data_IF_116363531633
#
_entry.id   IF_116363531633
#
_cell.length_a   1.000
_cell.length_b   1.000
_cell.length_c   1.000
_cell.angle_alpha   90.00
_cell.angle_beta   90.00
_cell.angle_gamma   90.00
#
_symmetry.space_group_name_H-M   'P 1'
#
loop_
_entity.id
_entity.type
_entity.pdbx_description
1 polymer ?
#
# COMPACT_ATOMS: atom_id res chain seq x y z
N UNK A 1 3.04 -3.45 -2.96
CA UNK A 1 4.07 -2.73 -3.37
C UNK A 1 5.49 -2.73 -2.45
N UNK A 2 6.47 -3.27 -2.45
CA UNK A 2 7.09 -2.62 -1.91
C UNK A 2 7.80 -1.40 -0.67
N UNK A 3 7.76 -1.56 0.06
CA UNK A 3 8.46 0.42 1.04
C UNK A 3 9.25 0.64 0.39
N UNK A 4 10.49 -0.24 0.44
CA UNK A 4 11.45 0.62 -0.47
C UNK A 4 11.55 1.08 -1.82
N UNK A 5 10.79 0.56 -2.44
CA UNK A 5 10.61 1.07 -3.96
C UNK A 5 10.02 2.12 -3.42
N UNK A 6 8.80 3.39 -3.09
CA UNK A 6 8.02 3.99 -2.62
C UNK A 6 9.24 5.46 -1.92
N UNK A 7 10.15 4.43 -0.91
CA UNK A 7 11.52 5.39 -0.65
C UNK A 7 12.40 6.18 -1.66
N UNK A 8 12.42 5.02 -2.65
CA UNK A 8 13.34 5.30 -3.80
C UNK A 8 12.86 6.36 -4.51
N UNK A 9 11.87 6.01 -5.01
CA UNK A 9 11.20 7.13 -5.89
C UNK A 9 11.00 8.30 -4.90
N UNK A 10 10.69 8.52 -3.72
CA UNK A 10 10.68 9.54 -3.16
C UNK A 10 12.02 10.19 -3.24
N UNK A 11 13.24 9.25 -2.97
CA UNK A 11 14.25 9.87 -3.14
C UNK A 11 14.66 10.70 -4.74
N UNK A 12 13.79 9.77 -5.49
CA UNK A 12 14.54 10.06 -7.04
C UNK A 12 13.10 11.85 -7.51
N UNK A 13 12.58 12.13 -6.75
CA UNK A 13 11.90 13.42 -6.94
C UNK A 13 12.49 14.87 -6.20
N UNK A 14 13.13 14.23 -4.84
CA UNK A 14 14.16 15.14 -4.39
C UNK A 14 15.36 15.22 -5.34
N UNK A 15 15.18 14.42 -6.26
CA UNK A 15 16.85 15.04 -6.77
C UNK A 15 16.73 15.36 -8.40
N UNK A 16 15.59 16.06 -8.32
CA UNK A 16 15.08 17.05 -9.77
C UNK A 16 15.17 16.98 -11.10
N UNK A 17 15.38 15.63 -11.08
CA UNK A 17 15.36 15.01 -12.99
C UNK A 17 14.11 13.52 -13.51
N UNK A 18 13.31 13.77 -14.26
CA UNK A 18 12.25 12.84 -14.48
C UNK A 18 12.82 11.16 -14.79
N UNK A 19 13.88 10.86 -14.33
CA UNK A 19 14.86 9.96 -14.66
C UNK A 19 14.72 8.60 -14.12
N UNK A 20 14.25 8.89 -12.68
CA UNK A 20 14.44 7.34 -11.83
C UNK A 20 13.48 6.76 -11.33
N UNK A 21 12.18 6.72 -12.29
CA UNK A 21 10.92 5.61 -12.80
C UNK A 21 11.56 4.69 -13.00
N UNK A 22 12.82 4.68 -13.70
CA UNK A 22 12.97 3.48 -14.69
C UNK A 22 13.42 2.08 -14.33
N UNK A 23 14.07 1.92 -12.95
CA UNK A 23 15.00 1.04 -12.47
C UNK A 23 14.56 0.14 -11.37
N UNK A 24 12.81 0.11 -11.46
CA UNK A 24 12.65 -0.77 -10.26
C UNK A 24 11.85 -2.14 -10.65
N UNK A 25 11.87 -2.28 -12.26
CA UNK A 25 10.87 -3.67 -12.53
C UNK A 25 12.05 -5.03 -12.66
N UNK A 26 13.00 -5.30 -12.00
CA UNK A 26 13.61 -6.11 -11.87
C UNK A 26 13.81 -7.34 -11.17
N UNK A 27 13.83 -7.04 -9.66
CA UNK A 27 14.13 -7.54 -8.56
C UNK A 27 12.51 -8.27 -7.34
N UNK A 28 11.54 -8.51 -8.07
CA UNK A 28 10.16 -8.59 -6.85
C UNK A 28 10.43 -10.33 -6.60
N UNK A 29 11.43 -10.55 -5.49
CA UNK A 29 11.28 -11.94 -5.34
C UNK A 29 12.10 -11.61 -3.69
N UNK A 30 11.37 -11.41 -3.20
CA UNK A 30 11.65 -11.08 -1.57
C UNK A 30 10.90 -10.74 -0.39
N UNK A 31 10.23 -11.57 0.28
CA UNK A 31 9.37 -10.84 1.51
C UNK A 31 9.52 -9.89 2.39
N UNK A 32 9.42 -9.19 2.56
CA UNK A 32 9.30 -7.86 3.76
C UNK A 32 8.04 -8.56 4.60
N UNK A 33 8.99 -8.96 5.61
CA UNK A 33 8.26 -9.02 6.86
C UNK A 33 7.95 -7.53 7.66
N UNK A 34 6.80 -7.14 8.00
CA UNK A 34 6.19 -5.64 8.42
C UNK A 34 6.19 -6.00 10.03
N UNK A 35 7.04 -6.02 10.37
CA UNK A 35 6.69 -5.64 12.05
C UNK A 35 5.55 -4.76 12.58
N UNK A 36 4.58 -4.76 12.73
CA UNK A 36 3.88 -3.93 13.73
C UNK A 36 4.33 -3.77 15.01
N UNK A 37 4.59 -2.67 15.64
CA UNK A 37 5.00 -2.61 16.69
C UNK A 37 3.94 -2.39 17.41
N UNK A 38 3.49 -2.12 18.67
CA UNK A 38 2.51 -1.59 19.30
C UNK A 38 2.81 0.19 19.79
N UNK A 39 2.28 1.11 19.92
CA UNK A 39 2.31 2.11 20.03
C UNK A 39 2.43 2.24 21.59
N UNK A 40 3.46 2.48 21.93
CA UNK A 40 3.31 3.08 23.11
C UNK A 40 4.86 4.27 23.68
N UNK A 41 4.54 4.79 24.05
CA UNK A 41 4.67 5.99 25.12
C UNK A 41 5.50 6.86 24.64
N UNK A 42 5.04 8.11 24.26
CA UNK A 42 5.22 9.46 24.80
C UNK A 42 7.19 9.52 25.05
N UNK A 43 8.34 9.54 23.85
CA UNK A 43 9.30 9.75 24.09
C UNK A 43 9.33 11.54 23.91
N UNK A 44 9.80 12.34 24.23
CA UNK A 44 10.11 13.77 24.47
C UNK A 44 10.25 14.60 23.05
N UNK A 45 9.46 15.40 22.77
CA UNK A 45 9.76 16.08 21.41
C UNK A 45 10.93 16.60 22.24
N UNK A 46 11.84 16.92 21.53
CA UNK A 46 13.17 17.96 21.53
C UNK A 46 12.31 18.55 20.40
N UNK A 47 12.50 19.71 20.62
CA UNK A 47 12.47 21.02 19.80
C UNK A 47 12.96 20.87 18.62
N UNK A 48 13.03 21.27 17.04
CA UNK A 48 13.23 20.96 16.00
C UNK A 48 14.38 22.15 16.33
N UNK A 49 15.75 21.69 16.21
CA UNK A 49 16.69 22.73 15.85
C UNK A 49 16.42 23.87 14.58
N UNK A 50 16.99 25.16 15.83
CA UNK A 50 16.56 26.17 14.77
C UNK A 50 17.51 26.11 13.55
N UNK A 51 17.01 26.00 12.28
CA UNK A 51 17.72 26.03 10.95
C UNK A 51 17.92 27.60 10.84
N UNK A 52 19.52 28.12 10.51
CA UNK A 52 19.33 29.28 10.33
C UNK A 52 19.77 29.46 9.00
N UNK A 53 19.01 29.93 8.29
CA UNK A 53 19.36 30.22 6.55
C UNK A 53 20.38 31.56 6.44
N UNK A 54 21.27 31.57 5.34
CA UNK A 54 22.12 32.92 5.27
C UNK A 54 21.10 33.94 5.42
N UNK A 55 21.61 35.26 5.58
CA UNK A 55 21.26 36.46 5.27
C UNK A 55 21.55 36.84 4.22
N UNK A 56 20.99 37.48 3.27
CA UNK A 56 21.26 38.33 2.31
C UNK A 56 21.40 37.36 0.73
N UNK A 57 21.44 36.23 0.35
CA UNK A 57 21.14 35.60 -0.31
C UNK A 57 20.23 35.60 -1.23
N UNK A 58 19.69 35.51 -2.09
CA UNK A 58 18.72 35.04 -3.14
C UNK A 58 17.71 34.01 -3.00
N UNK A 59 16.24 33.73 -2.90
CA UNK A 59 15.39 32.91 -2.41
C UNK A 59 16.31 31.60 -3.74
N UNK A 60 16.80 31.58 -4.77
CA UNK A 60 16.73 31.08 -5.10
C UNK A 60 18.57 30.17 -4.85
N UNK A 61 19.23 31.07 -4.46
CA UNK A 61 20.71 30.47 -4.80
C UNK A 61 20.75 29.62 -2.84
N UNK A 62 19.78 30.49 -2.02
CA UNK A 62 19.34 29.27 -1.25
C UNK A 62 18.83 28.19 -1.29
N UNK A 63 17.72 28.18 -2.46
CA UNK A 63 16.93 27.05 -2.26
C UNK A 63 18.35 26.16 -3.22
N UNK A 64 19.04 26.68 -4.26
CA UNK A 64 19.77 25.52 -4.99
C UNK A 64 20.71 24.46 -3.89
N UNK A 65 21.20 25.47 -3.25
CA UNK A 65 22.12 25.03 -1.69
C UNK A 65 21.25 23.69 -1.07
N UNK A 66 19.79 24.64 -0.77
CA UNK A 66 19.05 23.31 -0.09
C UNK A 66 19.26 22.09 -1.01
N UNK A 67 18.87 22.25 -1.98
CA UNK A 67 18.28 21.07 -2.92
C UNK A 67 19.68 20.26 -2.72
N UNK A 68 20.87 20.71 -3.21
CA UNK A 68 21.94 19.93 -3.19
C UNK A 68 22.37 19.21 -1.84
N UNK A 69 22.08 19.87 -0.62
CA UNK A 69 21.88 19.71 0.92
C UNK A 69 21.43 17.97 0.96
N UNK A 70 19.44 18.27 0.25
CA UNK A 70 18.62 17.35 -0.04
C UNK A 70 18.90 16.29 -0.48
N UNK A 71 19.73 16.19 -1.73
CA UNK A 71 20.39 15.43 -2.49
C UNK A 71 21.02 14.66 -1.75
N UNK A 72 22.15 14.99 -1.35
CA UNK A 72 23.39 14.38 -0.31
C UNK A 72 22.71 13.51 0.90
N UNK A 73 21.77 14.56 1.78
CA UNK A 73 20.88 13.55 2.65
C UNK A 73 20.15 12.30 2.37
N UNK A 74 19.41 12.41 0.77
CA UNK A 74 18.80 11.39 0.59
C UNK A 74 19.70 10.36 -0.38
N UNK A 75 20.66 10.66 -0.32
CA UNK A 75 22.10 9.28 -0.88
C UNK A 75 22.39 8.53 0.91
N UNK A 76 22.06 9.55 1.60
CA UNK A 76 22.60 8.52 2.87
C UNK A 76 21.24 7.73 3.33
N UNK A 77 19.81 8.03 3.10
CA UNK A 77 18.67 7.61 3.88
C UNK A 77 19.00 6.46 2.97
N UNK A 78 19.21 6.15 1.30
CA UNK A 78 18.76 5.15 0.56
C UNK A 78 20.27 4.18 0.89
N UNK A 79 20.76 4.40 1.93
CA UNK A 79 21.95 3.40 2.29
C UNK A 79 21.85 3.55 4.02
N UNK A 80 20.94 3.85 4.56
CA UNK A 80 20.56 3.65 5.86
C UNK A 80 20.25 2.17 5.84
N UNK A 81 20.52 1.70 7.17
CA UNK A 81 20.46 0.50 7.91
C UNK A 81 19.16 -0.26 8.08
N UNK A 82 18.68 0.66 8.87
CA UNK A 82 17.49 1.02 9.78
C UNK A 82 16.16 1.79 8.59
N UNK A 83 15.04 1.92 9.53
CA UNK A 83 14.29 2.01 8.83
C UNK A 83 13.83 3.47 9.76
N UNK A 84 14.02 3.38 11.00
CA UNK A 84 14.27 4.74 11.85
C UNK A 84 15.27 5.48 11.33
N UNK A 85 16.36 5.02 11.00
CA UNK A 85 17.39 5.97 10.80
C UNK A 85 16.83 6.84 9.43
N UNK A 86 16.38 5.92 8.62
CA UNK A 86 15.84 6.55 7.13
C UNK A 86 14.62 7.78 7.25
N UNK A 87 13.47 7.61 8.38
CA UNK A 87 12.86 8.55 8.90
C UNK A 87 13.20 9.64 9.20
N UNK A 88 14.29 9.67 10.51
CA UNK A 88 14.58 10.28 10.99
C UNK A 88 15.69 11.43 9.53
N UNK A 89 16.01 10.69 8.66
CA UNK A 89 16.90 11.51 7.60
C UNK A 89 15.79 12.23 7.30
N UNK A 90 14.58 11.80 6.58
CA UNK A 90 13.47 12.67 6.53
C UNK A 90 12.83 13.13 6.48
N UNK A 91 12.48 13.41 8.25
CA UNK A 91 11.80 14.33 9.08
C UNK A 91 13.03 15.83 8.90
N UNK A 92 14.36 15.45 8.76
CA UNK A 92 15.31 16.28 8.50
C UNK A 92 15.12 17.54 7.41
N UNK A 93 15.13 16.33 6.65
CA UNK A 93 14.78 17.16 4.81
C UNK A 93 13.53 17.63 5.07
N UNK A 94 12.66 17.16 5.69
CA UNK A 94 10.61 17.88 5.33
C UNK A 94 11.24 19.31 6.57
N UNK A 95 12.19 19.57 7.77
CA UNK A 95 11.83 20.50 8.33
C UNK A 95 12.65 21.43 7.69
N UNK A 96 13.56 21.17 6.82
CA UNK A 96 14.27 22.18 6.53
C UNK A 96 13.28 22.57 5.15
N UNK A 97 12.82 22.11 4.15
CA UNK A 97 12.45 22.49 3.06
C UNK A 97 10.96 24.12 3.75
N UNK A 98 10.60 23.32 5.14
CA UNK A 98 9.66 24.09 5.91
C UNK A 98 10.09 25.56 6.06
N UNK A 99 11.33 25.11 6.40
CA UNK A 99 12.09 26.32 7.14
C UNK A 99 12.07 27.78 5.89
N UNK A 100 12.59 26.98 5.04
CA UNK A 100 12.45 27.69 3.61
C UNK A 100 11.26 28.07 3.22
N UNK A 101 10.28 27.60 3.22
CA UNK A 101 8.76 27.86 3.00
C UNK A 101 8.46 29.30 3.53
N UNK A 102 8.36 28.94 5.20
CA UNK A 102 8.28 30.03 6.16
C UNK A 102 9.38 31.56 5.61
N UNK A 103 10.22 31.04 5.36
CA UNK A 103 11.03 32.40 4.92
C UNK A 103 11.05 33.25 3.98
N UNK A 104 10.44 32.41 2.74
CA UNK A 104 10.44 32.82 1.33
C UNK A 104 9.01 32.75 0.38
N UNK A 105 7.92 32.63 1.15
CA UNK A 105 6.67 32.32 1.03
C UNK A 105 6.40 33.39 -0.44
N UNK A 106 5.44 32.85 -1.10
CA UNK A 106 5.29 33.03 -2.59
C UNK A 106 6.31 33.45 -3.47
N UNK A 107 7.29 32.31 -3.64
CA UNK A 107 8.56 32.63 -4.15
C UNK A 107 8.21 30.93 -5.34
N UNK A 108 8.89 30.85 -6.33
CA UNK A 108 8.44 29.38 -7.15
C UNK A 108 9.39 28.54 -6.39
N UNK A 109 10.27 29.07 -5.51
CA UNK A 109 11.46 27.95 -4.82
C UNK A 109 10.42 27.66 -4.08
N UNK A 110 9.64 28.17 -3.28
CA UNK A 110 8.72 27.96 -1.86
C UNK A 110 7.78 26.58 -2.37
N UNK A 111 7.00 27.28 -3.31
CA UNK A 111 6.12 26.43 -4.33
C UNK A 111 6.47 24.94 -4.71
N UNK A 112 7.58 24.74 -5.60
CA UNK A 112 8.62 23.26 -6.03
C UNK A 112 8.68 23.35 -4.19
N UNK A 113 9.83 23.72 -3.26
CA UNK A 113 9.80 23.02 -1.66
C UNK A 113 8.17 22.35 -1.62
N UNK A 114 7.12 23.11 -1.72
CA UNK A 114 5.38 22.47 -1.56
C UNK A 114 5.30 21.42 -2.12
N UNK A 115 5.74 20.94 -3.21
CA UNK A 115 5.31 20.03 -4.17
C UNK A 115 6.13 18.80 -3.62
N UNK A 116 7.37 19.40 -3.06
CA UNK A 116 8.75 18.22 -2.68
C UNK A 116 8.14 17.82 -1.37
N UNK A 117 7.28 18.57 -0.34
CA UNK A 117 7.17 18.28 0.76
C UNK A 117 5.99 16.95 0.82
N UNK A 118 4.93 17.16 -0.28
CA UNK A 118 3.57 16.70 -0.73
C UNK A 118 4.21 15.31 -1.28
N UNK A 119 5.17 15.07 -2.15
CA UNK A 119 5.54 13.71 -2.86
C UNK A 119 6.29 13.13 -1.67
N UNK A 120 6.99 13.81 -0.57
CA UNK A 120 7.73 13.06 0.24
C UNK A 120 6.81 12.82 1.05
N UNK A 121 5.92 12.98 1.95
CA UNK A 121 4.79 12.73 2.84
C UNK A 121 4.12 11.97 2.59
N UNK A 122 3.60 11.75 1.08
CA UNK A 122 3.30 10.38 0.35
C UNK A 122 4.00 9.20 0.03
N UNK A 123 5.17 9.17 0.29
CA UNK A 123 6.03 8.31 0.20
C UNK A 123 6.38 7.94 1.94
N UNK A 124 6.41 8.63 2.82
CA UNK A 124 6.41 8.39 3.83
C UNK A 124 5.00 7.90 4.59
N UNK A 125 4.04 7.70 3.67
CA UNK A 125 2.44 7.12 4.22
C UNK A 125 2.14 8.43 5.30
N UNK A 126 2.24 9.59 5.20
CA UNK A 126 1.76 10.58 6.24
C UNK A 126 0.34 11.45 5.17
N UNK A 127 -0.22 10.17 4.70
CA UNK A 127 -1.62 10.89 3.52
C UNK A 127 -2.04 12.02 4.22
N UNK A 128 -2.55 12.03 5.00
CA UNK A 128 -3.06 13.63 5.36
C UNK A 128 -2.42 14.92 5.21
N UNK A 129 -1.15 14.61 5.51
CA UNK A 129 0.19 15.69 5.82
C UNK A 129 0.20 16.12 3.87
N UNK A 130 0.43 14.70 3.16
CA UNK A 130 0.64 14.92 1.52
C UNK A 130 -0.39 15.32 1.10
N UNK A 131 -2.00 14.98 1.39
CA UNK A 131 -2.82 15.96 0.75
C UNK A 131 -2.82 17.47 0.55
N UNK A 132 -2.51 18.20 2.18
CA UNK A 132 -2.70 19.47 2.80
C UNK A 132 -1.33 20.16 1.73
N UNK A 133 -0.27 19.46 1.04
CA UNK A 133 0.62 20.10 0.42
C UNK A 133 0.36 20.07 -0.82
N UNK A 134 0.05 18.93 -1.63
CA UNK A 134 -0.14 18.56 -2.79
C UNK A 134 -1.43 19.48 -2.85
N UNK A 135 -2.55 19.49 -2.20
CA UNK A 135 -3.76 20.64 -2.59
C UNK A 135 -3.29 21.73 -2.85
N UNK A 136 -2.30 22.35 -1.53
CA UNK A 136 -1.89 23.39 -1.77
C UNK A 136 -0.87 23.74 -3.16
N UNK A 137 -0.20 23.12 -3.38
CA UNK A 137 0.49 23.06 -4.78
C UNK A 137 -0.31 23.21 -5.79
N UNK A 138 -1.20 22.10 -6.04
CA UNK A 138 -2.30 22.45 -7.07
C UNK A 138 -2.78 23.94 -7.47
N UNK A 139 -3.18 24.33 -6.31
CA UNK A 139 -3.79 25.42 -6.16
C UNK A 139 -3.04 27.04 -6.31
N UNK A 140 -1.59 26.45 -6.04
CA UNK A 140 -0.63 27.84 -6.54
C UNK A 140 -0.33 27.54 -7.67
N UNK A 141 -0.28 26.59 -8.45
CA UNK A 141 0.36 25.93 -9.84
C UNK A 141 0.38 26.49 -11.17
N UNK A 142 1.40 27.14 -11.79
CA UNK A 142 0.77 27.82 -13.14
C UNK A 142 0.76 26.67 -14.23
N UNK A 143 -0.61 26.37 -14.52
CA UNK A 143 -1.29 24.95 -15.39
C UNK A 143 -0.13 25.10 -16.48
N UNK A 144 0.30 25.66 -17.22
CA UNK A 144 1.41 26.16 -18.70
C UNK A 144 2.63 25.55 -18.09
N UNK A 145 3.57 26.15 -16.89
CA UNK A 145 4.55 26.28 -16.70
C UNK A 145 5.10 24.59 -16.22
N UNK A 146 4.10 24.27 -14.50
CA UNK A 146 4.16 23.45 -14.40
C UNK A 146 3.49 22.25 -14.33
N UNK A 147 3.01 22.23 -15.56
CA UNK A 147 2.45 20.83 -16.38
C UNK A 147 3.05 19.33 -15.70
N UNK A 148 4.24 19.19 -15.84
CA UNK A 148 4.71 17.94 -15.47
C UNK A 148 4.55 17.75 -13.90
N UNK A 149 4.91 18.77 -13.35
CA UNK A 149 4.94 18.55 -11.72
C UNK A 149 3.86 18.51 -11.16
N UNK A 150 2.46 19.06 -12.07
CA UNK A 150 0.97 19.01 -11.85
C UNK A 150 0.49 17.50 -12.01
N UNK A 151 1.01 17.11 -13.28
CA UNK A 151 0.67 15.91 -13.07
C UNK A 151 1.20 14.47 -12.28
N UNK A 152 2.62 14.98 -11.76
CA UNK A 152 2.94 14.10 -10.35
C UNK A 152 1.85 14.64 -9.38
N UNK A 153 2.05 15.74 -8.94
CA UNK A 153 0.97 16.38 -8.16
C UNK A 153 -0.70 15.46 -7.73
N UNK A 154 -0.92 15.57 -8.79
CA UNK A 154 -1.62 14.83 -8.81
C UNK A 154 -2.12 13.21 -8.74
N UNK A 155 -1.15 12.49 -9.22
CA UNK A 155 -0.47 11.31 -9.19
C UNK A 155 -0.29 10.98 -7.50
N UNK A 156 0.40 11.61 -7.02
CA UNK A 156 0.21 11.39 -5.48
C UNK A 156 -0.31 11.64 -4.23
N UNK A 157 -1.59 12.61 -5.03
CA UNK A 157 -2.68 13.24 -4.39
C UNK A 157 -3.90 12.25 -4.44
N UNK A 158 -3.90 11.17 -5.68
CA UNK A 158 -4.70 9.89 -6.00
C UNK A 158 -4.20 8.86 -5.21
N UNK A 159 -2.46 8.67 -4.76
CA UNK A 159 -2.21 7.41 -4.27
C UNK A 159 -2.76 7.93 -2.79
N UNK A 160 -2.44 9.09 -2.09
CA UNK A 160 -2.79 9.36 -0.53
C UNK A 160 -3.87 9.40 -1.00
N UNK A 161 -5.03 9.62 -1.57
CA UNK A 161 -6.39 9.17 -1.18
C UNK A 161 -7.11 7.92 -1.27
N UNK A 162 -6.24 7.16 -2.20
CA UNK A 162 -6.24 5.34 -2.30
C UNK A 162 -6.15 5.05 -1.02
N UNK A 163 -5.26 5.89 -0.64
CA UNK A 163 -3.99 4.75 0.76
C UNK A 163 -5.02 5.04 2.30
N UNK A 164 -6.01 6.19 1.82
CA UNK A 164 -6.61 6.53 2.98
C UNK A 164 -8.17 6.21 2.86
N UNK A 165 -8.62 5.85 1.82
CA UNK A 165 -9.48 5.23 1.63
C UNK A 165 -10.94 5.92 0.99
N UNK A 166 -10.27 7.08 0.50
CA UNK A 166 -10.80 8.24 0.24
C UNK A 166 -11.17 7.82 -1.67
N UNK A 167 -11.86 6.91 -2.29
CA UNK A 167 -11.72 6.29 -3.19
C UNK A 167 -12.49 6.98 -4.13
N UNK A 168 -13.50 7.88 -4.11
CA UNK A 168 -13.85 8.55 -4.90
C UNK A 168 -13.31 10.16 -5.45
N UNK A 169 -13.17 10.71 -4.34
CA UNK A 169 -11.05 11.57 -4.75
C UNK A 169 -10.52 10.75 -5.35
N UNK A 170 -9.83 9.77 -5.04
CA UNK A 170 -8.54 9.04 -6.07
C UNK A 170 -8.73 8.85 -7.43
N UNK A 171 -10.23 8.46 -7.85
CA UNK A 171 -10.89 7.61 -8.86
C UNK A 171 -10.94 8.96 -9.65
N UNK A 172 -10.82 10.27 -9.17
CA UNK A 172 -11.38 12.15 -10.13
C UNK A 172 -10.18 11.91 -10.49
N UNK A 173 -9.09 11.98 -9.35
CA UNK A 173 -7.20 12.72 -9.86
C UNK A 173 -7.12 11.61 -10.49
N UNK A 174 -7.05 10.40 -10.93
CA UNK A 174 -6.54 9.58 -11.59
C UNK A 174 -7.27 9.86 -13.44
N UNK A 175 -8.90 10.01 -13.80
CA UNK A 175 -9.44 10.58 -14.98
C UNK A 175 -8.96 11.55 -15.26
N UNK A 176 -8.79 12.96 -14.08
CA UNK A 176 -7.90 14.06 -14.65
C UNK A 176 -6.42 13.56 -15.20
N UNK A 177 -5.76 12.82 -14.87
CA UNK A 177 -4.53 12.30 -15.04
C UNK A 177 -4.25 11.77 -16.53
N UNK A 178 -5.36 10.95 -16.83
CA UNK A 178 -5.54 10.46 -17.87
C UNK A 178 -6.16 11.34 -19.18
N UNK A 179 -7.24 12.42 -18.86
CA UNK A 179 -8.22 13.11 -19.99
C UNK A 179 -6.89 14.42 -19.64
N UNK A 180 -5.98 15.03 -18.97
CA UNK A 180 -5.53 16.66 -18.95
C UNK A 180 -3.87 16.72 -19.17
N UNK A 181 -3.31 15.27 -18.90
CA UNK A 181 -2.10 15.23 -18.70
C UNK A 181 -1.74 13.83 -19.14
N UNK A 182 -2.07 13.03 -20.49
CA UNK A 182 -1.80 11.86 -20.99
C UNK A 182 -0.80 12.09 -21.59
N UNK A 183 -0.46 13.09 -22.41
CA UNK A 183 0.63 13.77 -23.40
C UNK A 183 2.08 13.70 -21.93
N UNK A 184 2.01 13.90 -21.12
CA UNK A 184 3.09 14.36 -19.88
C UNK A 184 4.23 12.96 -19.97
N UNK A 185 3.26 11.88 -19.48
CA UNK A 185 4.19 10.95 -19.09
C UNK A 185 3.35 9.82 -19.65
N UNK A 186 3.97 8.72 -20.42
CA UNK A 186 2.68 7.73 -20.72
C UNK A 186 3.05 6.33 -19.70
N UNK A 187 3.94 6.36 -19.03
CA UNK A 187 4.04 5.22 -17.80
C UNK A 187 2.87 5.99 -16.67
N UNK A 188 2.79 7.24 -16.30
CA UNK A 188 1.71 7.80 -15.35
C UNK A 188 0.36 7.14 -15.64
N UNK A 189 0.20 8.15 -17.27
CA UNK A 189 -1.26 7.65 -17.73
C UNK A 189 -1.11 6.02 -17.35
N UNK A 190 -0.48 4.98 -17.93
CA UNK A 190 -0.95 3.52 -17.92
C UNK A 190 -0.60 3.70 -16.39
N UNK A 191 0.00 3.89 -15.52
CA UNK A 191 -0.42 3.66 -14.11
C UNK A 191 -1.75 4.16 -13.77
N UNK A 192 -2.25 5.32 -13.52
CA UNK A 192 -3.60 5.65 -13.89
C UNK A 192 -4.67 4.77 -14.23
N UNK A 193 -4.56 4.08 -15.39
CA UNK A 193 -5.87 3.71 -15.95
C UNK A 193 -5.72 2.32 -15.36
N UNK A 194 -4.09 1.58 -15.00
CA UNK A 194 -4.20 0.33 -14.30
C UNK A 194 -4.87 0.58 -12.59
N UNK A 195 -4.36 1.73 -12.06
CA UNK A 195 -5.48 2.03 -10.65
C UNK A 195 -6.64 1.57 -10.69
N UNK A 196 -7.30 2.43 -12.05
CA UNK A 196 -8.96 3.01 -12.05
C UNK A 196 -9.11 1.57 -12.14
N UNK A 197 -8.56 0.62 -13.27
CA UNK A 197 -9.29 -1.08 -13.16
C UNK A 197 -9.23 -1.69 -11.87
N UNK A 198 -8.22 -1.44 -10.75
CA UNK A 198 -8.40 -2.23 -9.66
C UNK A 198 -8.82 -1.30 -8.53
N UNK A 199 -9.26 -0.23 -8.76
CA UNK A 199 -10.22 0.71 -7.52
C UNK A 199 -10.63 0.21 -7.10
N UNK A 200 -12.29 -0.35 -8.21
CA UNK A 200 -13.39 -0.95 -7.51
C UNK A 200 -13.02 -2.09 -6.59
N UNK A 201 -12.47 -3.06 -7.21
CA UNK A 201 -12.50 -4.14 -5.86
C UNK A 201 -11.33 -3.38 -4.38
N UNK A 202 -10.37 -3.03 -4.66
CA UNK A 202 -9.71 -1.89 -3.39
C UNK A 202 -11.11 -1.65 -2.71
N UNK A 203 -11.57 -0.48 -3.34
CA UNK A 203 -12.68 0.01 -2.81
C UNK A 203 -13.36 -1.30 -1.96
N UNK A 204 -13.98 -2.06 -2.55
CA UNK A 204 -14.67 -3.23 -1.69
C UNK A 204 -14.74 -4.12 -0.92
N UNK A 205 -12.88 -4.04 -0.84
CA UNK A 205 -12.35 -4.80 0.28
C UNK A 205 -11.18 -3.94 1.09
N UNK A 206 -11.80 -2.68 1.40
CA UNK A 206 -11.75 -1.73 1.95
C UNK A 206 -11.78 -2.29 3.46
N UNK A 207 -10.47 -2.03 4.26
CA UNK A 207 -10.77 -2.12 5.49
C UNK A 207 -11.93 -1.71 6.56
N UNK A 208 -12.43 -2.28 7.20
CA UNK A 208 -13.53 -2.25 8.01
C UNK A 208 -15.20 -2.23 7.01
N UNK A 209 -14.60 -2.53 6.06
CA UNK A 209 -16.01 -3.37 4.46
C UNK A 209 -16.49 -4.72 4.92
N UNK A 210 -17.42 -4.62 4.53
CA UNK A 210 -17.58 -6.53 3.89
C UNK A 210 -16.91 -7.07 2.99
N UNK A 211 -16.83 -8.50 3.30
CA UNK A 211 -16.00 -9.09 2.00
C UNK A 211 -17.09 -9.23 1.16
N UNK A 212 -17.05 -9.02 -0.68
CA UNK A 212 -17.70 -8.97 -1.66
C UNK A 212 -18.09 -10.70 -1.38
N UNK A 213 -19.97 -10.29 -1.59
CA UNK A 213 -20.73 -11.70 -1.30
C UNK A 213 -20.51 -12.65 -2.61
N UNK A 214 -20.03 -13.94 -2.09
CA UNK A 214 -20.28 -15.42 -3.07
C UNK A 214 -21.28 -16.27 -1.99
N UNK A 215 -21.96 -16.89 -3.12
CA UNK A 215 -22.72 -18.04 -2.71
C UNK A 215 -22.35 -19.16 -3.34
N UNK A 216 -21.44 -20.13 -2.68
CA UNK A 216 -20.99 -21.05 -3.82
C UNK A 216 -20.98 -22.04 -3.14
N UNK A 217 -20.82 -23.53 -3.86
CA UNK A 217 -20.64 -24.89 -3.49
C UNK A 217 -19.20 -25.43 -3.03
N UNK A 218 -18.68 -25.86 -1.79
CA UNK A 218 -17.20 -26.09 -1.87
C UNK A 218 -16.83 -27.59 -3.00
N UNK A 219 -15.79 -28.18 -3.08
CA UNK A 219 -15.74 -29.27 -3.58
C UNK A 219 -16.19 -30.35 -3.11
N UNK A 220 -16.87 -30.43 -2.18
CA UNK A 220 -17.34 -31.28 -1.12
C UNK A 220 -19.35 -31.11 -1.02
N UNK A 221 -19.81 -30.27 -1.70
CA UNK A 221 -20.93 -29.75 -1.53
C UNK A 221 -21.37 -29.26 -0.67
N UNK A 222 -20.69 -28.50 0.12
CA UNK A 222 -20.99 -27.22 1.94
C UNK A 222 -21.33 -26.30 0.61
N UNK A 223 -22.06 -25.44 1.69
CA UNK A 223 -22.54 -24.47 0.84
C UNK A 223 -21.44 -23.42 1.55
N UNK A 224 -20.81 -22.29 0.73
CA UNK A 224 -19.78 -21.53 1.14
C UNK A 224 -20.43 -20.10 0.77
N UNK A 225 -20.62 -19.15 1.96
CA UNK A 225 -20.27 -17.73 1.60
C UNK A 225 -20.25 -17.20 3.16
N UNK A 226 -19.13 -15.91 2.73
CA UNK A 226 -18.96 -14.73 3.75
C UNK A 226 -19.98 -14.57 5.39
N UNK A 227 -21.03 -14.44 4.28
CA UNK A 227 -22.61 -14.20 5.31
C UNK A 227 -22.71 -15.30 6.59
N UNK A 228 -22.14 -17.06 6.10
CA UNK A 228 -22.61 -17.98 6.78
C UNK A 228 -21.80 -18.28 8.10
N UNK A 229 -20.52 -17.63 8.29
CA UNK A 229 -19.80 -17.39 9.00
C UNK A 229 -19.50 -16.27 10.46
N UNK A 230 -20.60 -15.63 10.12
CA UNK A 230 -21.19 -14.31 10.92
C UNK A 230 -20.81 -15.14 12.26
N UNK A 231 -20.46 -14.31 13.49
CA UNK A 231 -19.87 -14.68 14.57
C UNK A 231 -18.34 -15.53 14.52
N UNK A 232 -17.93 -15.84 13.41
CA UNK A 232 -16.48 -16.38 13.60
C UNK A 232 -15.81 -15.47 12.98
N UNK A 233 -14.26 -15.57 13.49
CA UNK A 233 -12.90 -15.29 12.50
C UNK A 233 -13.09 -15.80 11.23
N UNK A 234 -13.25 -15.67 10.26
CA UNK A 234 -13.20 -15.87 8.72
C UNK A 234 -11.96 -16.04 8.04
N UNK A 235 -10.81 -16.66 7.45
CA UNK A 235 -9.80 -16.57 6.65
C UNK A 235 -10.37 -16.85 5.34
N UNK A 236 -10.52 -15.65 4.03
CA UNK A 236 -10.55 -16.19 3.01
C UNK A 236 -9.49 -16.34 2.36
N UNK A 237 -9.13 -17.39 1.65
CA UNK A 237 -7.62 -17.67 1.09
C UNK A 237 -7.26 -18.25 -0.38
N UNK A 238 -6.59 -17.33 -0.67
CA UNK A 238 -6.74 -17.75 -2.51
C UNK A 238 -5.06 -18.58 -2.73
N UNK A 239 -5.33 -19.34 -3.10
CA UNK A 239 -4.35 -20.09 -3.19
C UNK A 239 -4.31 -21.17 -4.16
N UNK A 240 -2.99 -22.07 -4.54
CA UNK A 240 -3.05 -23.06 -6.23
C UNK A 240 -1.93 -23.89 -5.07
N UNK A 241 -1.90 -24.99 -5.82
CA UNK A 241 -1.25 -26.23 -5.60
C UNK A 241 0.46 -26.31 -6.63
N UNK A 242 0.11 -25.56 -7.19
CA UNK A 242 1.58 -24.75 -8.30
C UNK A 242 2.35 -23.59 -8.03
N UNK A 243 1.69 -22.89 -6.38
CA UNK A 243 2.21 -21.63 -6.08
C UNK A 243 3.20 -22.28 -4.96
N UNK A 244 4.59 -22.21 -5.39
CA UNK A 244 5.40 -22.28 -4.32
C UNK A 244 5.02 -21.51 -3.33
N UNK A 245 5.02 -20.20 -2.78
CA UNK A 245 4.82 -19.17 -1.62
C UNK A 245 3.84 -20.02 -1.03
N UNK A 246 2.55 -20.66 -1.64
CA UNK A 246 1.28 -20.92 -0.68
C UNK A 246 1.82 -22.19 -0.37
N UNK A 247 2.55 -23.03 -1.16
CA UNK A 247 2.82 -24.32 -0.46
C UNK A 247 3.73 -23.98 0.65
N UNK A 248 4.87 -23.55 0.47
CA UNK A 248 5.51 -22.82 1.76
C UNK A 248 4.65 -22.44 2.88
N UNK A 249 3.51 -21.62 2.63
CA UNK A 249 3.09 -21.04 3.73
C UNK A 249 1.70 -22.12 4.64
N UNK A 250 1.49 -22.80 3.78
CA UNK A 250 0.47 -23.98 4.34
C UNK A 250 0.85 -24.74 5.79
N UNK A 251 1.90 -25.01 5.88
CA UNK A 251 2.28 -25.31 7.39
C UNK A 251 1.94 -24.62 8.11
N UNK A 252 1.98 -23.59 8.35
CA UNK A 252 1.94 -22.15 8.99
C UNK A 252 -0.25 -22.24 9.08
N UNK A 253 -0.83 -22.28 7.99
CA UNK A 253 -2.19 -21.87 8.09
C UNK A 253 -2.56 -23.49 8.66
N UNK A 254 -2.57 -24.37 8.23
CA UNK A 254 -2.43 -25.65 9.35
C UNK A 254 -2.29 -25.44 10.60
N UNK A 255 -0.82 -24.73 11.35
CA UNK A 255 -1.21 -24.73 12.56
C UNK A 255 -1.94 -24.08 13.22
N UNK A 256 -2.54 -22.86 12.00
CA UNK A 256 -3.34 -21.35 13.07
C UNK A 256 -4.75 -22.33 12.73
N UNK A 257 -5.43 -23.13 12.13
CA UNK A 257 -5.96 -23.34 12.18
C UNK A 257 -6.80 -24.55 12.81
N UNK A 258 -5.44 -25.55 13.14
CA UNK A 258 -5.43 -26.48 13.95
C UNK A 258 -5.80 -25.68 15.84
N UNK A 259 -5.44 -25.06 15.90
CA UNK A 259 -5.05 -24.47 17.23
C UNK A 259 -6.36 -23.30 17.27
N UNK A 260 -6.97 -22.49 16.25
CA UNK A 260 -8.05 -21.81 16.67
C UNK A 260 -9.60 -21.98 16.05
N UNK A 261 -9.51 -23.07 15.31
CA UNK A 261 -10.40 -23.64 15.14
C UNK A 261 -11.58 -24.11 16.03
N UNK A 262 -11.41 -24.70 17.17
CA UNK A 262 -12.00 -24.97 18.23
C UNK A 262 -12.54 -23.27 18.40
N UNK A 263 -11.99 -22.54 18.76
CA UNK A 263 -12.21 -20.65 19.33
C UNK A 263 -13.18 -20.19 18.32
N UNK A 264 -13.64 -21.19 17.50
CA UNK A 264 -14.29 -20.44 16.38
C UNK A 264 -13.64 -19.29 14.80
N UNK A 265 -12.53 -19.89 14.91
CA UNK A 265 -11.40 -19.42 13.11
C UNK A 265 -11.62 -20.35 12.42
N UNK A 266 -12.44 -20.15 11.52
CA UNK A 266 -12.64 -20.71 10.29
C UNK A 266 -11.90 -20.08 9.03
N UNK A 267 -11.89 -21.19 7.58
CA UNK A 267 -11.25 -20.57 7.19
C UNK A 267 -12.05 -21.05 5.71
N UNK A 268 -12.13 -20.23 4.19
CA UNK A 268 -12.71 -20.89 3.12
C UNK A 268 -11.38 -20.42 1.93
N UNK A 269 -11.40 -21.46 1.11
CA UNK A 269 -10.21 -21.67 0.04
C UNK A 269 -10.55 -21.53 -0.78
N UNK A 270 -10.47 -20.64 -1.72
CA UNK A 270 -10.22 -20.18 -3.22
C UNK A 270 -9.39 -20.89 -3.81
N UNK A 271 -9.48 -22.02 -4.49
CA UNK A 271 -8.81 -22.42 -5.61
C UNK A 271 -8.12 -21.99 -6.61
N UNK A 272 -7.13 -21.69 -7.15
CA UNK A 272 -7.09 -20.94 -8.40
C UNK A 272 -6.27 -22.17 -9.84
N UNK A 273 -6.49 -23.78 -8.79
CA UNK A 273 -6.13 -24.38 -10.15
C UNK A 273 -6.99 -25.35 -10.91
N UNK A 274 -6.51 -25.60 -12.04
CA UNK A 274 -6.83 -26.47 -13.31
C UNK A 274 -7.45 -27.46 -12.87
N UNK A 275 -6.65 -28.13 -12.31
CA UNK A 275 -7.08 -29.64 -12.29
C UNK A 275 -7.60 -30.17 -10.85
N UNK A 276 -8.80 -30.25 -10.67
CA UNK A 276 -9.41 -31.23 -10.13
C UNK A 276 -8.71 -32.38 -9.31
N UNK A 277 -8.21 -32.92 -9.94
CA UNK A 277 -7.73 -34.23 -9.71
C UNK A 277 -6.23 -33.88 -8.47
N UNK A 278 -5.64 -32.85 -9.15
CA UNK A 278 -4.54 -32.39 -8.59
C UNK A 278 -4.31 -32.01 -7.21
N UNK A 279 -5.69 -31.05 -7.09
CA UNK A 279 -6.20 -30.37 -5.97
C UNK A 279 -6.60 -31.48 -4.43
N UNK A 280 -7.40 -32.43 -5.45
CA UNK A 280 -8.00 -33.37 -4.26
C UNK A 280 -7.09 -34.04 -3.63
N UNK A 281 -5.80 -34.81 -4.55
CA UNK A 281 -4.83 -35.49 -4.06
C UNK A 281 -4.15 -34.26 -3.01
N UNK A 282 -3.81 -33.24 -3.29
CA UNK A 282 -2.62 -32.30 -2.19
C UNK A 282 -3.87 -32.32 -1.25
N UNK A 283 -4.85 -31.92 -1.36
CA UNK A 283 -5.79 -31.53 -0.20
C UNK A 283 -5.87 -33.02 0.86
N UNK A 284 -5.51 -34.18 0.60
CA UNK A 284 -5.91 -35.39 1.44
C UNK A 284 -4.38 -35.14 1.85
N UNK A 285 -3.40 -35.59 0.58
CA UNK A 285 -2.09 -35.56 1.15
C UNK A 285 -1.42 -34.79 2.28
N UNK A 286 -2.22 -33.25 2.34
CA UNK A 286 -2.03 -32.50 3.06
C UNK A 286 -2.55 -32.52 4.44
N UNK A 287 -4.09 -33.47 4.34
CA UNK A 287 -4.66 -33.40 5.14
C UNK A 287 -5.77 -31.66 5.27
N UNK A 288 -5.59 -31.22 4.04
CA UNK A 288 -6.40 -29.98 4.38
C UNK A 288 -7.90 -30.13 4.73
N UNK A 289 -8.33 -29.47 6.06
CA UNK A 289 -9.67 -30.21 6.60
C UNK A 289 -10.75 -28.72 6.69
N UNK A 290 -10.25 -27.07 6.10
CA UNK A 290 -11.21 -26.37 6.06
C UNK A 290 -11.91 -26.93 4.09
N UNK A 291 -12.62 -26.41 4.34
CA UNK A 291 -13.53 -26.22 2.71
C UNK A 291 -13.19 -25.49 1.79
N UNK A 292 -13.23 -26.24 0.58
CA UNK A 292 -12.25 -25.44 -0.35
C UNK A 292 -13.64 -25.10 -1.73
N UNK A 293 -13.39 -23.66 -2.67
CA UNK A 293 -13.58 -23.94 -3.72
C UNK A 293 -13.19 -23.88 -4.78
N UNK A 294 -13.50 -24.43 -6.31
CA UNK A 294 -12.65 -25.10 -7.49
C UNK A 294 -13.47 -24.83 -8.42
N UNK A 295 -13.41 -23.80 -8.87
CA UNK A 295 -13.84 -23.45 -10.37
C UNK A 295 -12.91 -24.07 -11.79
N UNK A 296 -11.93 -24.63 -11.83
CA UNK A 296 -10.84 -24.60 -13.04
C UNK A 296 -10.58 -23.65 -13.42
N UNK A 297 -10.90 -22.59 -13.41
CA UNK A 297 -10.97 -21.53 -14.34
C UNK A 297 -9.58 -20.79 -13.82
N UNK A 298 -8.39 -20.98 -12.99
CA UNK A 298 -7.27 -20.66 -12.97
C UNK A 298 -7.35 -19.33 -12.67
N UNK A 299 -6.15 -17.87 -13.01
CA UNK A 299 -6.53 -16.34 -13.01
C UNK A 299 -8.08 -16.30 -13.33
N UNK A 300 -8.67 -17.16 -13.79
CA UNK A 300 -10.37 -16.22 -14.37
C UNK A 300 -11.18 -17.00 -13.52
N UNK A 301 -11.00 -17.74 -12.46
CA UNK A 301 -11.67 -17.71 -11.42
C UNK A 301 -12.48 -17.03 -10.85
N UNK A 302 -14.03 -17.42 -10.72
CA UNK A 302 -14.90 -16.23 -10.50
C UNK A 302 -14.73 -15.42 -9.51
N UNK A 303 -14.16 -16.05 -8.10
CA UNK A 303 -14.64 -15.47 -6.86
C UNK A 303 -13.07 -14.09 -7.11
N UNK A 304 -11.89 -14.85 -7.35
CA UNK A 304 -10.79 -14.74 -7.53
C UNK A 304 -10.76 -13.00 -8.77
N UNK A 305 -11.35 -13.28 -9.47
CA UNK A 305 -11.72 -11.87 -10.89
C UNK A 305 -13.03 -10.93 -9.99
N UNK A 306 -13.72 -10.97 -9.38
CA UNK A 306 -14.19 -10.38 -8.33
C UNK A 306 -13.67 -9.87 -7.28
N UNK A 307 -12.67 -10.09 -6.98
CA UNK A 307 -12.12 -9.62 -5.58
C UNK A 307 -10.35 -9.25 -6.41
N UNK A 308 -10.57 -8.69 -7.81
CA UNK A 308 -9.31 -8.36 -8.03
C UNK A 308 -8.05 -9.27 -7.85
N UNK A 309 -8.43 -10.00 -7.48
CA UNK A 309 -6.24 -10.85 -7.43
C UNK A 309 -6.10 -11.45 -7.95
N UNK A 310 -4.43 -10.49 -8.32
CA UNK A 310 -3.64 -10.64 -8.90
C UNK A 310 -2.12 -11.69 -8.90
N UNK A 311 -2.30 -12.13 -7.69
CA UNK A 311 -1.20 -12.72 -7.07
C UNK A 311 -1.90 -13.86 -5.82
N UNK A 312 -1.30 -14.68 -6.05
CA UNK A 312 -1.04 -15.45 -4.72
C UNK A 312 0.04 -16.01 -4.19
N UNK A 313 -0.39 -16.65 -2.83
CA UNK A 313 -1.01 -16.49 -1.59
C UNK A 313 -1.52 -14.80 -1.67
N UNK A 314 -3.06 -15.13 -2.12
CA UNK A 314 -3.42 -13.26 -1.06
C UNK A 314 -4.97 -14.02 -0.13
N UNK A 315 -4.72 -13.30 1.43
CA UNK A 315 -5.70 -13.65 2.45
C UNK A 315 -6.54 -12.32 2.80
N UNK A 316 -7.65 -12.68 2.91
CA UNK A 316 -8.30 -11.38 3.54
C UNK A 316 -9.16 -11.85 4.85
N UNK A 317 -8.71 -11.37 5.88
CA UNK A 317 -9.08 -12.09 7.49
C UNK A 317 -10.39 -10.86 8.06
N UNK A 318 -11.54 -11.91 8.14
CA UNK A 318 -12.58 -10.91 8.62
C UNK A 318 -13.21 -11.38 10.24
N UNK A 319 -13.58 -10.48 11.02
CA UNK A 319 -14.01 -10.28 12.00
C UNK A 319 -15.39 -10.99 12.29
N UNK A 320 -15.76 -11.31 13.62
CA UNK A 320 -16.91 -11.83 14.18
C UNK A 320 -18.49 -10.96 13.45
N UNK A 321 -18.02 -9.54 13.42
CA UNK A 321 -18.90 -8.48 12.31
C UNK A 321 -19.26 -8.82 11.73
N UNK A 322 -17.82 -9.33 10.78
CA UNK A 322 -18.00 -10.09 9.32
C UNK A 322 -17.36 -8.67 8.31
N UNK A 323 -16.21 -8.10 9.27
CA UNK A 323 -15.69 -6.99 8.47
C UNK A 323 -14.58 -7.51 8.44
N UNK A 324 -13.75 -6.83 7.37
CA UNK A 324 -12.36 -6.78 6.52
C UNK A 324 -11.75 -6.26 7.79
N UNK A 325 -10.36 -7.08 8.30
CA UNK A 325 -9.89 -6.33 9.00
C UNK A 325 -8.54 -6.46 8.76
N UNK A 326 -8.01 -7.54 8.12
CA UNK A 326 -6.65 -7.87 7.86
C UNK A 326 -6.46 -8.11 6.06
N UNK A 327 -5.62 -8.09 5.26
CA UNK A 327 -5.03 -8.59 3.88
C UNK A 327 -3.72 -9.04 3.81
N UNK A 328 -3.78 -9.95 3.14
CA UNK A 328 -2.35 -10.73 2.81
C UNK A 328 -1.59 -11.15 4.18
N UNK A 329 -1.97 -11.24 5.26
CA UNK A 329 -1.37 -11.76 6.35
C UNK A 329 -0.72 -12.81 6.37
N UNK A 330 0.61 -13.32 6.88
CA UNK A 330 1.44 -14.69 6.39
C UNK A 330 2.33 -15.08 7.40
N UNK A 331 2.69 -16.06 8.14
CA UNK A 331 3.52 -16.22 8.96
C UNK A 331 2.95 -16.17 10.63
N UNK A 332 3.58 -15.64 11.46
CA UNK A 332 3.28 -15.03 13.08
C UNK A 332 2.41 -13.94 12.84
N UNK A 333 2.01 -13.41 11.97
CA UNK A 333 1.21 -11.93 11.98
C UNK A 333 -0.13 -12.64 11.47
N UNK A 334 -0.22 -13.57 10.87
CA UNK A 334 -1.61 -14.36 10.81
C UNK A 334 -2.21 -15.03 12.25
N UNK A 335 -1.04 -15.14 12.71
CA UNK A 335 -1.57 -16.83 13.95
C UNK A 335 -1.82 -15.14 15.10
N UNK A 336 -1.19 -14.04 15.57
CA UNK A 336 -1.04 -13.15 15.96
C UNK A 336 -2.81 -12.06 15.63
N UNK A 337 -3.16 -11.80 14.51
CA UNK A 337 -4.33 -10.96 14.01
C UNK A 337 -5.40 -11.91 14.55
N UNK A 338 -5.52 -13.46 14.05
CA UNK A 338 -6.25 -14.43 14.26
C UNK A 338 -6.95 -14.73 16.08
N UNK A 339 -5.28 -14.25 17.03
CA UNK A 339 -5.99 -14.61 17.96
C UNK A 339 -6.32 -13.34 18.87
N UNK A 340 -6.29 -11.85 18.19
CA UNK A 340 -6.40 -10.42 18.68
C UNK A 340 -8.42 -10.76 17.89
N UNK A 341 -8.67 -11.09 17.05
CA UNK A 341 -9.88 -10.94 16.36
C UNK A 341 -10.73 -12.02 17.46
N UNK A 342 -10.16 -13.23 17.98
CA UNK A 342 -10.85 -13.85 18.41
C UNK A 342 -11.02 -13.36 20.05
N UNK A 343 -10.46 -12.45 20.72
CA UNK A 343 -10.45 -12.22 21.57
C UNK A 343 -11.55 -10.52 21.80
N UNK A 344 -11.86 -10.33 20.96
CA UNK A 344 -12.61 -9.11 20.48
C UNK A 344 -14.16 -9.58 20.79
N UNK A 345 -14.53 -8.77 21.79
CA UNK A 345 -16.36 -8.95 22.35
C UNK A 345 -16.99 -8.55 20.89
N UNK A 346 -17.76 -9.14 20.54
CA UNK A 346 -18.63 -9.23 19.42
C UNK A 346 -19.51 -7.97 19.79
#
# INVERSE_FOLDING_TARGET
MNRRLWIAAALAIVAATPIVLLSVERNATAPVEIATAPAEAAGTKSAPAKVTLPAGTSAEDVYTKLTAEIEAQAKQAASAQSQDEQLRIFDAIGAKLEAFRAKYPKTPEALDATFQLGAMKSGMQQYDQAEKYLVEFIKAANATEDREKLAYAHFYLAEAYKSSGKYDAAEGEYKLIMKDYADVNPRLTSYAQNSLETLGSERMLAIGGEPIAFDVKSIRGERLSPSAYRGKVLLIDFWATWCGPCIAEMPNVKSVYAKFHPQGFEIVGISLDQSRDKLDKYIESQEIAWPQYFDGKWWNNDIAVRYGIKSIPSTILVDKKGKIRYKSLRGKQLENAVQELLNEKV
#
